data_IF_936833220093
#
_entry.id   IF_936833220093
#
_cell.length_a   1.000
_cell.length_b   1.000
_cell.length_c   1.000
_cell.angle_alpha   90.00
_cell.angle_beta   90.00
_cell.angle_gamma   90.00
#
_symmetry.space_group_name_H-M   'P 1'
#
loop_
_entity.id
_entity.type
_entity.pdbx_description
1 polymer ?
#
# COMPACT_ATOMS: atom_id res chain seq x y z
N UNK A 1 43.58 -65.05 -10.79
CA UNK A 1 42.97 -63.87 -10.48
C UNK A 1 41.54 -63.37 -10.68
N UNK A 2 40.40 -63.73 -9.92
CA UNK A 2 40.15 -62.25 -8.95
C UNK A 2 39.78 -61.33 -10.29
N UNK A 3 38.31 -60.93 -10.45
CA UNK A 3 36.64 -61.20 -9.19
C UNK A 3 36.08 -60.85 -10.19
N UNK A 4 34.78 -62.02 -9.52
CA UNK A 4 33.59 -61.64 -10.06
C UNK A 4 33.12 -59.61 -9.59
N UNK A 5 32.41 -59.43 -10.24
CA UNK A 5 30.86 -58.37 -10.24
C UNK A 5 29.89 -58.43 -11.02
N UNK A 6 28.55 -58.57 -10.05
CA UNK A 6 27.63 -58.93 -11.06
C UNK A 6 26.85 -57.28 -11.35
N UNK A 7 26.56 -56.73 -11.79
CA UNK A 7 25.78 -55.64 -12.01
C UNK A 7 24.00 -56.11 -12.46
N UNK A 8 22.84 -55.78 -11.57
CA UNK A 8 21.76 -56.56 -11.47
C UNK A 8 21.15 -55.47 -12.02
N UNK A 9 20.06 -55.84 -13.20
CA UNK A 9 19.23 -54.91 -14.05
C UNK A 9 18.13 -54.79 -12.92
N UNK A 10 17.75 -53.98 -12.05
CA UNK A 10 16.17 -53.88 -11.44
C UNK A 10 15.61 -53.30 -12.17
N UNK A 11 14.44 -53.76 -12.39
CA UNK A 11 12.84 -53.88 -12.96
C UNK A 11 11.85 -52.98 -12.16
N UNK A 12 11.86 -51.75 -12.13
CA UNK A 12 10.90 -51.06 -11.76
C UNK A 12 9.19 -51.40 -12.36
N UNK A 13 8.75 -52.40 -12.05
CA UNK A 13 6.81 -52.61 -12.49
C UNK A 13 6.52 -51.09 -11.90
N UNK A 14 5.50 -50.61 -13.07
CA UNK A 14 5.01 -49.52 -13.03
C UNK A 14 3.35 -50.10 -12.66
N UNK A 15 3.01 -50.07 -11.58
CA UNK A 15 1.68 -50.02 -11.16
C UNK A 15 0.50 -48.67 -10.68
N UNK A 16 0.28 -48.80 -12.09
CA UNK A 16 -1.09 -47.45 -11.84
C UNK A 16 -2.02 -47.86 -11.31
N UNK A 17 -2.64 -46.80 -10.23
CA UNK A 17 -3.71 -47.32 -9.61
C UNK A 17 -4.80 -46.13 -9.96
N UNK A 18 -5.99 -46.64 -10.64
CA UNK A 18 -6.84 -45.81 -10.79
C UNK A 18 -8.06 -45.51 -10.07
N UNK A 19 -8.48 -43.84 -10.86
CA UNK A 19 -9.04 -43.33 -9.78
C UNK A 19 -10.99 -43.95 -9.21
N UNK A 20 -11.36 -43.57 -8.45
CA UNK A 20 -12.51 -43.77 -8.52
C UNK A 20 -13.64 -42.40 -7.99
N UNK A 21 -14.22 -41.99 -8.64
CA UNK A 21 -15.22 -41.06 -8.43
C UNK A 21 -16.51 -41.59 -8.09
N UNK A 22 -16.81 -41.26 -6.72
CA UNK A 22 -18.37 -42.20 -6.40
C UNK A 22 -19.23 -40.48 -6.48
N UNK A 23 -20.41 -40.50 -7.77
CA UNK A 23 -21.24 -39.88 -7.45
C UNK A 23 -22.60 -40.26 -6.68
N UNK A 24 -23.09 -39.50 -5.77
CA UNK A 24 -24.33 -39.74 -5.35
C UNK A 24 -25.23 -38.53 -5.47
N UNK A 25 -26.25 -39.07 -6.62
CA UNK A 25 -27.70 -38.46 -7.12
C UNK A 25 -28.77 -39.14 -6.39
N UNK A 26 -28.73 -38.17 -5.58
CA UNK A 26 -30.59 -38.45 -4.67
C UNK A 26 -31.39 -37.83 -5.39
N UNK A 27 -32.71 -37.78 -6.31
CA UNK A 27 -33.16 -37.48 -6.54
C UNK A 27 -34.99 -38.12 -5.82
N UNK A 28 -35.23 -36.93 -4.95
CA UNK A 28 -36.65 -37.56 -4.09
C UNK A 28 -37.74 -35.70 -5.19
N UNK A 29 -38.45 -36.70 -6.23
CA UNK A 29 -40.06 -36.14 -6.51
C UNK A 29 -40.89 -35.73 -5.08
N UNK A 30 -41.64 -35.24 -5.07
CA UNK A 30 -42.74 -35.38 -4.02
C UNK A 30 -43.48 -34.15 -4.40
N UNK A 31 -44.86 -34.34 -5.30
CA UNK A 31 -46.08 -33.54 -5.65
C UNK A 31 -46.88 -33.67 -4.44
N UNK A 32 -47.34 -31.94 -4.20
CA UNK A 32 -48.39 -31.86 -3.48
C UNK A 32 -48.60 -30.43 -3.90
N UNK A 33 -50.15 -30.05 -4.34
CA UNK A 33 -50.52 -29.13 -4.53
C UNK A 33 -51.20 -29.09 -3.42
N UNK A 34 -51.71 -27.24 -2.98
CA UNK A 34 -52.97 -26.98 -3.03
C UNK A 34 -53.03 -25.44 -1.98
N UNK A 35 -53.58 -24.93 -2.69
CA UNK A 35 -53.31 -23.08 -2.12
C UNK A 35 -54.03 -22.95 -0.89
N UNK A 36 -53.12 -22.27 -0.45
CA UNK A 36 -53.88 -21.05 0.53
C UNK A 36 -53.38 -19.76 0.67
N UNK A 37 -53.70 -18.62 1.14
CA UNK A 37 -53.20 -17.36 1.08
C UNK A 37 -52.68 -17.15 2.45
N UNK A 38 -51.63 -16.34 2.38
CA UNK A 38 -50.67 -15.38 2.99
C UNK A 38 -51.52 -14.28 4.11
N UNK A 39 -51.58 -14.23 5.16
CA UNK A 39 -51.80 -13.12 5.59
C UNK A 39 -50.08 -12.00 6.29
N UNK A 40 -50.68 -11.26 5.52
CA UNK A 40 -49.69 -10.19 6.15
C UNK A 40 -49.45 -9.58 7.63
N UNK A 41 -48.58 -9.99 8.14
CA UNK A 41 -48.26 -9.22 9.16
C UNK A 41 -47.69 -7.22 8.89
N UNK A 42 -49.07 -6.71 9.59
CA UNK A 42 -48.59 -5.24 10.12
C UNK A 42 -47.83 -4.62 10.68
N UNK A 43 -46.73 -3.71 10.04
CA UNK A 43 -46.35 -2.75 10.43
C UNK A 43 -46.55 -1.74 10.72
N UNK A 44 -46.27 -0.99 12.27
CA UNK A 44 -47.55 0.08 12.99
C UNK A 44 -46.52 1.65 12.38
N UNK A 45 -47.05 2.44 11.89
CA UNK A 45 -47.07 3.38 11.12
C UNK A 45 -46.30 4.57 12.28
N UNK A 46 -44.98 5.06 12.44
CA UNK A 46 -44.96 6.15 13.66
C UNK A 46 -45.57 7.11 13.65
N UNK A 47 -45.50 8.11 14.51
CA UNK A 47 -46.87 9.42 15.16
C UNK A 47 -45.91 10.35 14.88
N UNK A 48 -47.18 11.29 14.10
CA UNK A 48 -46.81 12.82 13.06
C UNK A 48 -46.29 13.90 14.21
N UNK A 49 -45.30 14.11 13.78
CA UNK A 49 -44.51 15.40 14.82
C UNK A 49 -45.33 16.93 14.36
N UNK A 50 -45.80 17.61 15.13
CA UNK A 50 -46.53 18.69 15.36
C UNK A 50 -45.34 20.05 15.50
N UNK A 51 -45.19 20.62 14.25
CA UNK A 51 -44.80 21.77 14.49
C UNK A 51 -45.22 23.23 15.03
N UNK A 52 -44.48 23.88 16.03
CA UNK A 52 -45.19 25.22 16.09
C UNK A 52 -44.65 26.23 15.60
N UNK A 53 -45.65 26.92 14.89
CA UNK A 53 -45.64 28.14 14.17
C UNK A 53 -45.55 29.17 15.23
N UNK A 54 -44.65 30.15 15.33
CA UNK A 54 -44.43 31.38 15.95
C UNK A 54 -44.02 32.40 15.13
N UNK A 55 -44.64 33.61 14.89
CA UNK A 55 -44.34 34.89 13.86
C UNK A 55 -44.75 35.98 15.12
N UNK A 56 -43.17 36.88 15.48
CA UNK A 56 -43.06 38.06 15.56
C UNK A 56 -41.88 39.08 15.34
N UNK A 57 -42.32 40.23 14.72
CA UNK A 57 -41.53 41.21 14.02
C UNK A 57 -40.29 41.75 15.30
N UNK A 58 -39.50 42.66 14.80
CA UNK A 58 -38.68 43.64 14.79
C UNK A 58 -37.81 43.83 14.20
N UNK A 59 -37.03 45.00 12.97
CA UNK A 59 -37.02 46.25 13.19
C UNK A 59 -35.61 46.68 13.89
N UNK A 60 -34.93 46.77 12.99
CA UNK A 60 -33.91 47.97 12.55
C UNK A 60 -32.56 48.17 13.86
N UNK A 61 -31.20 48.19 13.53
CA UNK A 61 -30.40 48.99 13.59
C UNK A 61 -28.93 48.42 13.56
N UNK A 62 -28.14 48.97 12.96
CA UNK A 62 -26.61 49.32 12.88
C UNK A 62 -25.33 50.30 13.51
N UNK A 63 -24.81 49.64 14.37
CA UNK A 63 -24.26 51.01 14.25
C UNK A 63 -22.53 50.78 14.01
N UNK A 64 -21.52 51.71 14.07
CA UNK A 64 -20.64 51.38 12.96
C UNK A 64 -18.80 51.36 13.31
N UNK A 65 -17.89 51.04 12.47
CA UNK A 65 -16.80 50.98 12.23
C UNK A 65 -16.19 51.84 13.06
N UNK A 66 -15.14 51.67 14.08
CA UNK A 66 -13.91 51.86 13.70
C UNK A 66 -12.73 51.12 14.49
N UNK A 67 -11.87 50.61 13.71
CA UNK A 67 -10.26 50.37 14.57
C UNK A 67 -9.26 50.83 14.10
N UNK A 68 -8.11 51.00 15.23
CA UNK A 68 -6.78 52.35 14.48
C UNK A 68 -6.21 51.78 13.54
N UNK A 69 -5.33 52.29 12.51
CA UNK A 69 -4.60 52.46 11.63
C UNK A 69 -3.16 52.04 12.68
N UNK A 70 -2.28 50.79 12.64
CA UNK A 70 -1.08 50.92 13.35
C UNK A 70 -0.01 50.20 12.42
N UNK A 71 1.08 51.19 11.95
CA UNK A 71 1.86 50.92 11.03
C UNK A 71 2.76 50.11 11.75
N UNK A 72 3.44 48.93 11.44
CA UNK A 72 4.36 48.70 11.42
C UNK A 72 5.76 48.38 11.01
N UNK A 73 6.70 48.75 11.11
CA UNK A 73 7.41 48.79 9.94
C UNK A 73 8.20 47.12 9.12
N UNK A 74 8.46 47.71 8.14
CA UNK A 74 8.84 46.04 7.38
C UNK A 74 10.42 45.84 7.67
N UNK A 75 10.91 45.09 8.10
CA UNK A 75 11.92 44.23 8.27
C UNK A 75 11.95 42.81 6.82
N UNK A 76 12.72 43.39 6.01
CA UNK A 76 13.04 41.66 4.73
C UNK A 76 13.01 40.58 5.47
N UNK A 77 11.84 39.79 6.10
CA UNK A 77 11.68 38.85 6.70
C UNK A 77 12.40 38.10 5.19
N UNK A 78 13.31 37.38 5.49
CA UNK A 78 13.78 35.95 4.78
C UNK A 78 13.73 34.64 4.91
N UNK A 79 12.51 34.58 3.97
CA UNK A 79 11.76 33.06 4.49
C UNK A 79 12.86 31.74 4.97
N UNK A 80 12.20 31.41 5.89
CA UNK A 80 13.34 30.45 6.58
C UNK A 80 13.56 29.35 5.25
N UNK A 81 14.65 28.69 5.01
CA UNK A 81 14.94 27.59 4.38
C UNK A 81 14.05 26.61 4.41
N UNK A 82 13.47 26.15 3.27
CA UNK A 82 12.26 25.21 2.89
C UNK A 82 12.55 24.50 3.89
N UNK A 83 11.55 23.60 4.70
CA UNK A 83 12.31 22.34 5.44
C UNK A 83 11.95 21.24 4.41
N UNK A 84 12.78 20.95 4.69
CA UNK A 84 13.20 18.93 3.34
C UNK A 84 12.20 18.46 3.17
N UNK A 85 10.89 18.44 2.04
CA UNK A 85 10.22 17.22 2.37
C UNK A 85 10.71 15.82 2.12
N UNK A 86 10.04 14.83 3.01
CA UNK A 86 10.21 13.02 2.91
C UNK A 86 9.19 12.62 1.97
N UNK A 87 9.91 11.76 0.80
CA UNK A 87 9.13 11.03 -0.21
C UNK A 87 9.58 9.55 0.12
N UNK A 88 8.76 8.85 -0.34
CA UNK A 88 9.06 7.48 -0.49
C UNK A 88 9.61 6.93 -1.74
N UNK A 89 10.67 6.17 -1.63
CA UNK A 89 11.51 4.86 -2.89
C UNK A 89 10.43 3.61 -2.52
N UNK A 90 9.76 3.05 -3.01
CA UNK A 90 9.55 1.80 -3.20
C UNK A 90 10.58 0.61 -3.78
N UNK A 91 10.80 -0.35 -2.49
CA UNK A 91 12.01 -1.50 -3.21
C UNK A 91 11.38 -2.68 -2.95
N UNK A 92 11.51 -3.42 -3.35
CA UNK A 92 11.25 -5.54 -2.66
C UNK A 92 11.74 -5.42 -1.26
N UNK A 93 11.01 -6.19 -0.69
CA UNK A 93 11.47 -6.43 1.10
C UNK A 93 11.83 -8.15 1.17
N UNK A 94 12.57 -9.02 1.56
CA UNK A 94 12.51 -10.48 2.45
C UNK A 94 11.71 -11.11 1.60
N UNK A 95 10.47 -10.94 1.56
CA UNK A 95 9.06 -12.20 1.12
C UNK A 95 8.82 -11.66 -0.35
N UNK A 96 10.09 -10.96 -1.08
CA UNK A 96 9.93 -10.62 -2.78
C UNK A 96 8.03 -9.23 -2.56
N UNK A 97 8.29 -8.75 -1.56
CA UNK A 97 7.21 -7.82 -1.70
C UNK A 97 7.53 -6.06 -1.76
N UNK A 98 6.24 -5.68 -1.95
CA UNK A 98 6.83 -4.02 -2.23
C UNK A 98 6.72 -3.41 -0.52
N UNK A 99 7.85 -2.72 -0.28
CA UNK A 99 7.58 -1.81 0.76
C UNK A 99 8.60 0.15 0.57
N UNK A 100 7.93 0.45 1.08
CA UNK A 100 8.88 2.16 1.18
C UNK A 100 9.52 2.42 1.96
N UNK A 101 10.50 3.13 2.22
CA UNK A 101 11.97 3.62 2.31
C UNK A 101 11.87 4.92 2.78
N UNK A 102 12.36 6.05 3.16
CA UNK A 102 12.43 7.39 3.42
C UNK A 102 13.59 8.26 2.64
N UNK A 103 13.06 9.06 2.09
CA UNK A 103 14.11 9.76 1.17
C UNK A 103 13.81 11.54 1.26
N UNK A 104 14.67 12.56 1.95
CA UNK A 104 14.78 14.00 1.72
C UNK A 104 14.82 14.35 0.28
N UNK A 105 13.80 15.05 0.00
CA UNK A 105 14.04 15.94 -0.67
C UNK A 105 13.62 17.65 -0.94
N UNK A 106 13.97 18.53 -1.88
CA UNK A 106 14.24 19.22 -1.41
C UNK A 106 13.74 19.85 -3.23
N UNK A 107 12.44 20.71 -3.53
CA UNK A 107 11.53 21.23 -4.20
C UNK A 107 10.16 21.26 -4.73
N UNK A 108 9.89 21.88 -5.69
CA UNK A 108 8.00 21.99 -6.22
C UNK A 108 7.69 20.41 -6.86
N UNK A 109 6.46 20.28 -7.00
CA UNK A 109 6.43 18.65 -6.96
C UNK A 109 6.66 17.58 -8.38
N UNK A 110 7.31 18.54 -9.22
CA UNK A 110 7.76 18.29 -10.31
C UNK A 110 9.30 17.58 -10.09
N UNK A 111 10.19 18.66 -9.84
CA UNK A 111 11.47 18.58 -8.97
C UNK A 111 11.58 17.60 -7.86
N UNK A 112 10.11 17.04 -6.93
CA UNK A 112 9.82 16.08 -6.06
C UNK A 112 9.81 14.67 -6.72
N UNK A 113 8.84 14.61 -7.99
CA UNK A 113 8.41 13.43 -8.30
C UNK A 113 9.61 12.82 -9.07
N UNK A 114 10.77 13.79 -9.31
CA UNK A 114 12.34 13.70 -10.09
C UNK A 114 12.75 13.01 -8.88
N UNK A 115 13.07 13.82 -7.73
CA UNK A 115 13.36 13.34 -6.87
C UNK A 115 13.44 11.58 -6.24
N UNK A 116 12.10 11.90 -6.25
CA UNK A 116 12.06 10.36 -6.10
C UNK A 116 12.44 9.12 -6.69
N UNK A 117 12.07 9.70 -8.35
CA UNK A 117 12.89 8.66 -9.17
C UNK A 117 14.16 8.32 -9.24
N UNK A 118 14.97 9.44 -9.09
CA UNK A 118 16.13 9.56 -8.56
C UNK A 118 16.75 8.52 -7.92
N UNK A 119 15.91 8.82 -6.24
CA UNK A 119 16.43 7.87 -5.41
C UNK A 119 16.02 6.40 -5.25
N UNK A 120 14.98 6.35 -5.94
CA UNK A 120 14.62 4.92 -6.31
C UNK A 120 15.44 4.29 -7.34
N UNK A 121 16.31 4.97 -8.52
CA UNK A 121 17.17 4.64 -9.20
C UNK A 121 18.44 4.45 -8.97
N UNK A 122 18.87 5.31 -7.55
CA UNK A 122 20.02 4.68 -6.72
C UNK A 122 19.77 3.64 -5.66
N UNK A 123 18.99 3.40 -5.52
CA UNK A 123 19.00 2.16 -4.90
C UNK A 123 18.58 1.98 -3.08
N UNK A 124 18.24 1.23 -2.08
CA UNK A 124 18.51 0.90 -1.24
C UNK A 124 19.95 1.30 -0.87
N UNK A 125 19.97 1.78 0.64
CA UNK A 125 21.07 2.61 1.37
C UNK A 125 21.54 0.99 2.33
N UNK A 126 22.38 0.97 2.87
CA UNK A 126 22.90 -0.05 3.31
C UNK A 126 22.60 -0.67 4.45
N UNK A 127 22.13 0.37 5.14
CA UNK A 127 20.69 0.22 6.49
C UNK A 127 19.72 -0.26 5.92
N UNK A 128 19.27 -0.03 5.06
CA UNK A 128 18.36 -0.67 4.37
C UNK A 128 17.95 -2.15 3.54
N UNK A 129 19.49 -2.61 3.43
CA UNK A 129 19.70 -3.81 2.52
C UNK A 129 20.00 -4.21 3.70
N UNK A 130 20.12 -4.01 5.40
CA UNK A 130 20.74 -4.75 6.03
C UNK A 130 19.48 -5.44 6.65
N UNK A 131 17.99 -4.91 6.08
CA UNK A 131 16.97 -5.20 6.74
C UNK A 131 16.04 -5.85 5.80
N UNK A 132 17.14 -6.25 4.84
CA UNK A 132 16.28 -6.66 3.31
C UNK A 132 15.36 -6.41 2.29
N UNK A 133 15.88 -4.95 1.89
CA UNK A 133 15.32 -4.22 1.26
C UNK A 133 16.33 -4.30 0.08
N UNK A 134 15.53 -4.35 -1.04
CA UNK A 134 16.75 -4.81 -2.21
C UNK A 134 15.70 -3.98 -3.86
N UNK A 135 16.61 -3.85 -5.02
CA UNK A 135 15.79 -3.51 -5.97
C UNK A 135 16.13 -4.46 -6.71
N UNK A 136 15.19 -4.37 -8.16
CA UNK A 136 15.12 -5.18 -8.98
C UNK A 136 15.52 -4.32 -10.31
N UNK A 137 15.67 -2.83 -10.21
CA UNK A 137 16.19 -2.21 -11.17
C UNK A 137 17.54 -2.36 -11.85
N UNK A 138 17.61 -2.74 -12.94
CA UNK A 138 19.21 -3.12 -13.69
C UNK A 138 20.29 -1.54 -12.90
N UNK A 139 21.65 -2.35 -12.73
CA UNK A 139 22.34 -1.16 -12.33
C UNK A 139 22.69 -0.29 -13.96
N UNK A 140 22.51 1.14 -13.98
CA UNK A 140 22.55 2.00 -14.84
C UNK A 140 21.60 2.50 -15.58
N UNK A 141 20.52 1.81 -15.47
CA UNK A 141 18.80 2.40 -15.65
C UNK A 141 19.32 3.77 -15.68
N UNK A 142 19.21 4.60 -16.25
CA UNK A 142 19.44 6.20 -16.12
C UNK A 142 17.64 7.41 -16.07
N UNK A 143 17.15 7.85 -15.23
CA UNK A 143 16.54 8.62 -15.98
C UNK A 143 16.58 9.77 -16.73
N UNK A 144 15.82 9.69 -17.61
CA UNK A 144 16.15 10.50 -18.83
C UNK A 144 15.01 11.76 -18.71
N UNK A 145 13.90 11.85 -18.21
CA UNK A 145 12.70 12.64 -18.20
C UNK A 145 11.81 12.79 -17.53
N UNK A 146 10.91 13.53 -16.63
CA UNK A 146 9.65 13.68 -16.19
C UNK A 146 8.89 14.31 -16.10
N UNK A 147 7.71 14.57 -16.96
CA UNK A 147 6.55 15.33 -16.70
C UNK A 147 5.22 14.85 -16.49
N UNK A 148 4.55 15.63 -15.87
CA UNK A 148 3.14 15.63 -15.35
C UNK A 148 2.62 15.80 -15.70
N UNK A 149 1.42 15.66 -16.48
CA UNK A 149 0.33 16.04 -17.15
C UNK A 149 -0.84 15.67 -17.34
N UNK A 150 -2.06 16.33 -16.94
CA UNK A 150 -3.44 15.50 -16.29
C UNK A 150 -3.58 14.65 -15.44
N UNK A 151 -2.46 14.95 -14.19
CA UNK A 151 -2.62 13.39 -13.48
C UNK A 151 -1.96 12.38 -13.65
N UNK A 152 -0.68 12.10 -14.96
CA UNK A 152 -0.15 11.25 -15.65
C UNK A 152 1.34 11.29 -15.09
N UNK A 153 2.09 11.02 -14.89
CA UNK A 153 3.56 10.89 -14.63
C UNK A 153 4.22 9.77 -15.78
N UNK A 154 4.62 10.86 -16.88
CA UNK A 154 5.34 10.43 -18.01
C UNK A 154 6.97 10.26 -17.49
N UNK A 155 7.32 9.42 -17.22
CA UNK A 155 8.42 8.61 -17.00
C UNK A 155 9.44 8.06 -18.10
N UNK A 156 10.38 8.76 -18.26
CA UNK A 156 11.53 8.61 -19.56
C UNK A 156 12.54 7.97 -18.63
N UNK A 157 12.85 6.60 -18.76
CA UNK A 157 14.24 5.50 -18.05
C UNK A 157 14.67 5.13 -19.63
N UNK A 158 16.26 4.86 -19.45
CA UNK A 158 16.97 4.23 -20.44
C UNK A 158 16.49 3.04 -20.59
N UNK A 159 16.85 2.60 -22.05
CA UNK A 159 16.27 1.00 -22.21
C UNK A 159 17.13 -0.12 -21.47
N UNK A 160 18.21 0.11 -20.54
CA UNK A 160 18.30 -0.98 -19.30
C UNK A 160 17.36 -1.55 -18.50
N UNK A 161 16.27 -0.27 -18.23
CA UNK A 161 15.37 -0.95 -17.63
C UNK A 161 14.33 -2.44 -17.82
N UNK A 162 14.53 -2.66 -19.13
CA UNK A 162 13.71 -3.81 -19.50
C UNK A 162 14.74 -4.80 -19.65
N UNK A 163 15.82 -4.39 -19.19
CA UNK A 163 17.19 -5.44 -18.99
C UNK A 163 17.21 -6.85 -18.27
N UNK A 164 17.79 -7.99 -18.46
CA UNK A 164 18.21 -8.94 -17.42
C UNK A 164 16.45 -9.00 -16.59
N UNK A 165 16.89 -10.44 -15.47
CA UNK A 165 15.75 -10.97 -15.02
C UNK A 165 14.44 -11.69 -15.57
N UNK A 166 13.59 -12.29 -15.05
CA UNK A 166 12.36 -13.11 -15.34
C UNK A 166 11.14 -12.41 -15.04
N UNK A 167 9.67 -12.68 -15.40
CA UNK A 167 8.74 -12.08 -15.46
C UNK A 167 8.74 -11.58 -13.90
N UNK A 168 9.00 -12.12 -13.00
CA UNK A 168 8.98 -11.60 -11.19
C UNK A 168 9.57 -10.50 -11.00
N UNK A 169 10.99 -10.49 -11.29
CA UNK A 169 11.97 -8.95 -11.99
C UNK A 169 10.97 -8.55 -12.53
N UNK A 170 10.43 -8.35 -13.88
CA UNK A 170 9.88 -7.11 -14.42
C UNK A 170 8.87 -6.68 -14.09
N UNK A 171 8.26 -7.59 -13.55
CA UNK A 171 6.73 -7.05 -12.68
C UNK A 171 7.25 -6.27 -11.65
N UNK A 172 7.89 -6.58 -10.46
CA UNK A 172 8.12 -5.90 -8.99
C UNK A 172 9.34 -4.48 -10.11
N UNK A 173 9.88 -4.27 -10.79
CA UNK A 173 10.20 -3.08 -11.80
C UNK A 173 8.92 -2.18 -11.54
N UNK A 174 8.04 -2.68 -12.57
CA UNK A 174 7.05 -1.91 -12.67
C UNK A 174 6.30 -1.56 -11.36
N UNK A 175 6.21 -2.44 -10.33
CA UNK A 175 5.45 -2.41 -9.03
C UNK A 175 6.56 -0.58 -8.14
N UNK A 176 7.80 -1.05 -8.84
CA UNK A 176 8.78 -0.16 -7.73
C UNK A 176 8.41 1.54 -8.48
N UNK A 177 8.54 1.53 -9.99
CA UNK A 177 8.40 2.55 -10.23
C UNK A 177 7.13 2.95 -10.17
N UNK A 178 6.03 2.46 -10.07
CA UNK A 178 4.53 3.09 -10.17
C UNK A 178 4.30 3.14 -9.07
N UNK A 179 4.40 2.81 -7.91
CA UNK A 179 4.46 3.15 -6.61
C UNK A 179 5.21 4.15 -5.71
N UNK A 180 6.26 4.22 -6.41
CA UNK A 180 7.13 5.53 -5.94
C UNK A 180 6.76 6.81 -7.21
N UNK A 181 6.22 6.74 -8.01
CA UNK A 181 5.87 7.84 -8.96
C UNK A 181 4.54 8.26 -8.37
N UNK A 182 3.57 7.86 -8.07
CA UNK A 182 2.22 7.83 -7.93
C UNK A 182 2.40 7.80 -6.45
N UNK A 183 2.76 8.17 -5.39
CA UNK A 183 2.74 8.88 -4.26
C UNK A 183 2.01 9.91 -3.83
N UNK A 184 2.05 10.80 -4.75
CA UNK A 184 1.52 12.18 -4.59
C UNK A 184 0.05 12.23 -5.33
N UNK A 185 -0.70 12.72 -4.50
CA UNK A 185 -2.30 12.96 -4.40
C UNK A 185 -2.05 13.52 -6.20
N UNK A 186 -1.26 14.37 -6.60
CA UNK A 186 -1.37 15.22 -7.85
C UNK A 186 -1.08 13.93 -9.03
N UNK A 187 -0.59 12.94 -8.55
CA UNK A 187 -0.56 11.95 -9.78
C UNK A 187 -0.84 10.47 -9.54
N UNK A 188 -1.68 10.30 -10.37
CA UNK A 188 -2.65 9.46 -10.25
C UNK A 188 -2.22 7.90 -11.18
N UNK A 189 -1.47 8.20 -12.28
CA UNK A 189 -0.92 7.24 -12.73
C UNK A 189 0.86 7.62 -13.78
N UNK A 190 1.28 6.29 -14.47
CA UNK A 190 2.40 6.06 -14.97
C UNK A 190 2.46 5.87 -16.15
N UNK A 191 2.56 6.88 -17.00
CA UNK A 191 3.42 6.45 -18.69
C UNK A 191 4.70 5.86 -18.93
N UNK A 192 5.16 4.52 -18.72
CA UNK A 192 6.77 4.09 -19.35
C UNK A 192 6.69 5.17 -20.80
N UNK A 193 8.27 5.47 -20.15
CA UNK A 193 9.04 6.05 -21.88
C UNK A 193 10.37 5.27 -21.67
N UNK A 194 10.84 4.49 -22.45
CA UNK A 194 12.36 3.96 -23.04
C UNK A 194 13.01 4.87 -24.07
N UNK A 195 13.86 5.66 -23.90
CA UNK A 195 14.37 6.35 -24.82
C UNK A 195 13.69 7.28 -25.33
N UNK A 196 12.69 7.91 -24.60
CA UNK A 196 12.10 8.99 -25.48
C UNK A 196 11.02 8.23 -26.63
N UNK A 197 10.37 6.89 -26.24
CA UNK A 197 9.80 6.38 -26.87
C UNK A 197 8.39 5.41 -26.06
N UNK A 198 7.36 5.59 -25.88
CA UNK A 198 6.29 5.13 -25.18
C UNK A 198 6.24 3.61 -25.34
N UNK A 199 6.24 2.78 -24.38
CA UNK A 199 6.42 0.81 -23.95
C UNK A 199 5.06 0.58 -24.25
N UNK A 200 4.81 0.28 -24.98
CA UNK A 200 2.76 -1.00 -25.17
C UNK A 200 3.37 -2.57 -24.27
N UNK A 201 4.39 -3.21 -24.74
CA UNK A 201 5.11 -4.41 -24.26
C UNK A 201 6.14 -4.19 -23.44
N UNK A 202 5.89 -4.54 -22.58
CA UNK A 202 7.46 -4.14 -21.73
C UNK A 202 7.68 -5.59 -21.17
N UNK A 203 9.51 -5.82 -22.04
CA UNK A 203 10.17 -6.52 -21.32
C UNK A 203 9.59 -8.16 -22.72
N UNK A 204 10.63 -8.51 -22.14
CA UNK A 204 10.32 -10.30 -23.42
C UNK A 204 9.30 -10.85 -22.94
N UNK A 205 8.82 -10.56 -22.11
CA UNK A 205 7.99 -11.50 -20.90
C UNK A 205 5.98 -11.32 -21.70
N UNK A 206 6.01 -10.07 -22.30
CA UNK A 206 5.08 -9.78 -22.91
C UNK A 206 3.79 -8.88 -22.10
N UNK A 207 4.31 -8.29 -20.86
CA UNK A 207 3.56 -7.18 -19.75
C UNK A 207 3.09 -6.18 -20.53
N UNK A 208 1.99 -6.13 -21.35
CA UNK A 208 1.37 -5.22 -21.25
C UNK A 208 1.27 -3.86 -20.43
N UNK A 209 1.92 -2.51 -21.13
CA UNK A 209 1.88 -1.36 -20.61
C UNK A 209 1.71 0.08 -21.63
N UNK A 210 0.66 -0.52 -22.29
CA UNK A 210 0.15 0.31 -23.67
C UNK A 210 -0.83 1.53 -22.76
N UNK A 211 -0.92 2.01 -21.75
CA UNK A 211 -1.43 2.63 -21.03
C UNK A 211 -1.08 3.62 -19.73
N UNK A 212 -1.90 4.24 -18.87
CA UNK A 212 -1.03 4.84 -17.85
C UNK A 212 -0.87 3.65 -16.51
N UNK A 213 -0.28 3.21 -15.98
CA UNK A 213 -0.07 2.43 -15.09
C UNK A 213 -0.62 3.11 -13.93
N UNK A 214 -1.47 2.45 -13.26
CA UNK A 214 -2.10 2.81 -11.82
C UNK A 214 -1.77 1.37 -10.31
N UNK A 215 -1.86 2.36 -9.32
CA UNK A 215 -1.54 1.12 -8.48
C UNK A 215 -3.08 0.24 -8.39
N UNK A 216 -3.63 0.56 -8.66
CA UNK A 216 -5.09 -0.48 -8.52
C UNK A 216 -5.32 -1.72 -9.76
N UNK A 217 -4.16 -1.51 -10.46
CA UNK A 217 -4.33 -2.81 -11.66
C UNK A 217 -3.35 -3.70 -10.55
N UNK A 218 -2.05 -3.27 -9.92
CA UNK A 218 -1.49 -4.10 -8.81
C UNK A 218 -2.26 -5.01 -7.57
N UNK A 219 -3.48 -4.29 -7.14
CA UNK A 219 -3.98 -4.55 -5.83
C UNK A 219 -4.08 -6.47 -5.36
N UNK A 220 -4.25 -7.09 -6.69
CA UNK A 220 -4.17 -8.67 -6.45
C UNK A 220 -2.46 -8.89 -6.78
N UNK A 221 -1.94 -7.96 -7.50
CA UNK A 221 -0.65 -8.84 -7.64
C UNK A 221 0.43 -9.42 -6.40
N UNK A 222 0.85 -10.50 -6.77
CA UNK A 222 1.13 -11.18 -5.15
C UNK A 222 2.27 -10.52 -4.62
N UNK A 223 2.87 -9.13 -4.92
CA UNK A 223 4.03 -8.80 -4.97
C UNK A 223 3.82 -7.46 -4.31
N UNK A 224 2.66 -7.09 -3.94
CA UNK A 224 2.20 -6.66 -3.12
C UNK A 224 1.36 -7.10 -1.95
N UNK A 225 1.72 -6.65 -0.84
CA UNK A 225 1.41 -7.48 0.10
C UNK A 225 0.30 -6.93 0.70
N UNK A 226 -0.59 -7.93 1.52
CA UNK A 226 -2.06 -7.94 2.06
C UNK A 226 -1.95 -6.82 3.20
N UNK A 227 -0.74 -5.97 3.94
CA UNK A 227 -0.78 -5.02 4.60
C UNK A 227 0.29 -4.08 3.71
N UNK A 228 0.29 -3.52 3.40
CA UNK A 228 1.06 -2.35 2.95
C UNK A 228 1.31 -0.86 3.33
N UNK A 229 2.20 -1.01 4.73
CA UNK A 229 2.95 0.38 5.84
C UNK A 229 3.53 1.35 5.08
N UNK A 230 2.90 2.61 5.00
CA UNK A 230 3.32 3.93 4.14
C UNK A 230 3.91 4.96 5.13
N UNK A 231 3.42 4.43 6.51
CA UNK A 231 4.45 5.34 7.71
C UNK A 231 3.80 5.13 8.56
N UNK A 232 5.02 4.78 9.93
CA UNK A 232 6.00 5.12 9.80
C UNK A 232 6.95 4.87 8.76
N UNK A 233 8.25 5.29 8.59
CA UNK A 233 8.64 4.90 7.34
C UNK A 233 10.26 3.74 7.92
N UNK A 234 11.04 2.58 7.50
CA UNK A 234 11.75 2.36 8.26
C UNK A 234 12.83 3.32 8.15
N UNK A 235 13.38 3.35 10.04
CA UNK A 235 14.60 4.32 10.47
C UNK A 235 14.07 6.21 10.86
N UNK A 236 12.84 6.29 10.58
CA UNK A 236 11.97 7.31 10.90
C UNK A 236 12.17 7.86 11.93
N UNK A 237 12.51 9.50 12.41
CA UNK A 237 12.45 9.53 13.98
C UNK A 237 10.85 10.14 14.42
N UNK A 238 10.20 9.31 14.95
CA UNK A 238 9.09 9.91 15.00
C UNK A 238 9.03 10.90 16.67
N UNK A 239 8.29 11.41 16.62
CA UNK A 239 7.78 12.42 17.40
C UNK A 239 6.30 12.70 17.80
N UNK A 240 6.42 12.62 19.48
CA UNK A 240 4.46 12.17 19.86
C UNK A 240 3.85 10.87 19.44
N UNK A 241 2.84 11.78 19.15
CA UNK A 241 1.59 10.22 18.57
C UNK A 241 2.23 9.51 17.49
N UNK A 242 2.35 8.41 17.30
CA UNK A 242 3.16 7.54 16.36
C UNK A 242 1.47 7.24 15.07
N UNK A 243 1.81 8.37 14.07
CA UNK A 243 0.51 8.12 12.89
C UNK A 243 0.86 6.59 11.99
N UNK A 244 0.21 5.83 11.86
CA UNK A 244 0.37 4.46 11.46
C UNK A 244 -0.31 4.37 10.24
N UNK A 245 -0.15 4.47 8.87
CA UNK A 245 -1.15 4.29 7.82
C UNK A 245 -0.33 3.67 6.66
N UNK A 246 -1.58 3.55 5.71
CA UNK A 246 -1.05 2.48 4.71
C UNK A 246 -2.07 1.87 4.10
N UNK A 247 -2.25 0.49 3.22
CA UNK A 247 -3.34 -0.03 2.67
C UNK A 247 -3.22 -1.44 3.29
N UNK A 248 -4.42 -2.09 2.90
CA UNK A 248 -4.32 -3.44 3.32
C UNK A 248 -5.93 -4.33 2.55
N UNK A 249 -5.73 -5.56 2.66
CA UNK A 249 -6.46 -6.18 2.13
C UNK A 249 -6.54 -7.73 2.79
N UNK A 250 -7.39 -7.10 4.22
CA UNK A 250 -7.18 -8.23 5.17
C UNK A 250 -9.09 -8.86 5.44
N UNK A 251 -8.76 -9.65 6.81
CA UNK A 251 -10.02 -10.47 7.08
C UNK A 251 -10.72 -9.19 7.92
N UNK A 252 -11.85 -9.07 7.62
CA UNK A 252 -12.77 -8.35 8.14
C UNK A 252 -12.39 -6.47 8.38
N UNK A 253 -11.58 -6.49 7.26
CA UNK A 253 -11.10 -5.13 7.11
C UNK A 253 -9.77 -4.57 8.83
N UNK A 254 -9.34 -5.57 9.80
CA UNK A 254 -9.04 -5.42 10.40
C UNK A 254 -7.33 -5.78 10.81
N UNK A 255 -6.74 -4.26 11.01
CA UNK A 255 -5.53 -4.40 10.75
C UNK A 255 -5.12 -3.85 12.29
N UNK A 256 -4.42 -5.24 13.04
CA UNK A 256 -3.67 -5.07 14.38
C UNK A 256 -2.33 -4.44 14.19
N UNK A 257 -1.77 -3.75 15.30
CA UNK A 257 -0.96 -2.94 15.64
C UNK A 257 -0.01 -3.33 17.00
N UNK A 258 1.27 -3.65 16.94
CA UNK A 258 1.91 -3.61 18.42
C UNK A 258 3.19 -2.39 18.11
N UNK A 259 3.44 -1.59 19.46
CA UNK A 259 4.62 -1.22 19.42
C UNK A 259 5.52 -1.75 20.54
N UNK A 260 6.72 -2.10 20.34
CA UNK A 260 7.51 -2.37 21.45
C UNK A 260 8.62 -1.69 21.14
N UNK A 261 9.11 -1.04 22.88
CA UNK A 261 10.60 -0.74 23.07
C UNK A 261 11.58 -1.78 22.55
N UNK A 262 12.84 -0.83 22.31
CA UNK A 262 13.89 -1.63 22.33
C UNK A 262 14.59 -2.77 22.96
N UNK A 263 13.89 -2.96 24.93
CA UNK A 263 13.79 -3.32 25.83
C UNK A 263 12.69 -4.81 25.91
N UNK A 264 12.14 -5.14 24.67
CA UNK A 264 10.44 -5.65 24.62
C UNK A 264 9.56 -5.46 25.43
N UNK A 265 9.66 -4.06 26.09
CA UNK A 265 8.38 -3.74 26.51
C UNK A 265 7.36 -2.70 25.95
N UNK A 266 5.86 -3.98 25.72
CA UNK A 266 5.17 -3.53 24.59
C UNK A 266 4.40 -2.31 24.72
N UNK A 267 4.52 -0.59 24.39
CA UNK A 267 4.48 0.01 24.42
C UNK A 267 2.72 0.61 24.00
N UNK A 268 2.21 -0.27 23.33
CA UNK A 268 0.95 -0.23 22.75
C UNK A 268 0.60 -2.00 22.08
N UNK A 269 -1.06 -2.52 21.94
CA UNK A 269 -1.68 -3.14 21.56
C UNK A 269 -2.71 -2.92 21.19
N UNK A 270 -2.64 -2.94 19.77
CA UNK A 270 -4.50 -2.88 19.29
C UNK A 270 -4.72 -3.04 17.66
N UNK A 271 -5.65 -2.35 17.38
CA UNK A 271 -6.04 -2.33 15.96
C UNK A 271 -6.64 -1.57 15.55
N UNK A 272 -6.95 -1.10 14.21
CA UNK A 272 -7.52 -0.46 13.52
C UNK A 272 -8.34 -1.04 12.03
N UNK A 273 -9.31 -0.32 11.40
CA UNK A 273 -9.63 -0.69 10.36
C UNK A 273 -9.18 -0.32 8.84
N UNK A 274 -8.91 -0.89 8.05
CA UNK A 274 -9.29 -0.81 6.60
C UNK A 274 -10.15 -0.03 6.42
N UNK A 275 -10.64 0.53 5.45
CA UNK A 275 -11.93 0.86 4.58
C UNK A 275 -12.56 -0.18 3.78
N UNK A 276 -11.74 -0.94 3.58
CA UNK A 276 -12.02 -2.44 3.01
C UNK A 276 -11.26 -3.75 3.66
N UNK A 277 -12.59 -4.45 3.56
CA UNK A 277 -11.98 -6.01 4.19
C UNK A 277 -11.35 -6.75 2.79
N UNK A 278 -11.32 -8.61 3.10
CA UNK A 278 -10.97 -9.21 2.10
C UNK A 278 -11.74 -9.06 0.62
N UNK A 279 -10.71 -9.53 -0.48
CA UNK A 279 -11.08 -9.09 -1.61
C UNK A 279 -11.16 -7.92 -2.25
N UNK A 280 -10.84 -6.88 -1.27
CA UNK A 280 -10.70 -5.10 -1.97
C UNK A 280 -9.28 -3.99 -0.89
N UNK A 281 -8.58 -3.43 -1.47
CA UNK A 281 -7.82 -2.94 -0.60
C UNK A 281 -8.14 -2.02 0.11
N UNK A 282 -8.34 -1.47 1.05
CA UNK A 282 -8.75 -0.53 1.56
C UNK A 282 -7.88 0.84 2.78
N UNK A 283 -7.22 1.57 2.76
CA UNK A 283 -7.03 2.76 3.20
C UNK A 283 -6.72 2.26 4.96
N UNK A 284 -6.05 2.40 5.49
CA UNK A 284 -5.84 2.88 7.08
C UNK A 284 -5.18 3.85 7.29
N UNK A 285 -5.77 4.48 8.56
CA UNK A 285 -5.12 5.87 9.45
C UNK A 285 -4.96 5.77 10.21
N UNK A 286 -4.46 5.60 11.90
CA UNK A 286 -4.63 5.50 12.84
C UNK A 286 -3.13 6.46 13.40
N UNK A 287 -3.39 7.34 14.90
CA UNK A 287 -2.70 7.66 15.78
C UNK A 287 -2.65 7.87 16.86
N UNK A 288 -1.43 7.32 17.39
CA UNK A 288 -1.48 6.33 18.44
C UNK A 288 -0.78 7.20 19.70
N UNK A 289 -1.66 7.42 20.60
CA UNK A 289 -1.10 8.20 21.44
C UNK A 289 -0.04 7.32 22.64
N UNK A 290 1.26 7.37 21.80
CA UNK A 290 2.35 6.56 22.88
C UNK A 290 3.71 7.66 22.68
N UNK A 291 4.38 7.03 24.13
CA UNK A 291 5.42 8.09 24.87
C UNK A 291 6.49 6.77 24.06
N UNK A 292 7.15 6.93 23.09
CA UNK A 292 7.89 5.92 22.38
C UNK A 292 9.25 7.00 22.97
N UNK A 293 9.96 5.85 23.91
CA UNK A 293 11.51 6.53 24.25
C UNK A 293 12.35 5.09 23.28
N UNK A 294 13.50 5.99 23.10
CA UNK A 294 14.60 5.89 22.06
C UNK A 294 14.02 4.89 21.33
N UNK A 295 14.73 3.29 20.61
CA UNK A 295 14.38 2.89 19.01
C UNK A 295 12.93 1.96 19.90
N UNK A 296 12.37 1.53 18.75
CA UNK A 296 11.33 0.92 18.87
C UNK A 296 11.09 0.06 17.70
N UNK A 297 9.96 -0.59 17.76
CA UNK A 297 9.20 -1.58 16.41
C UNK A 297 8.00 -1.11 16.43
N UNK A 298 7.42 -0.95 15.28
CA UNK A 298 6.06 -0.90 14.71
C UNK A 298 6.23 -2.35 14.11
N UNK A 299 4.90 -3.23 14.84
CA UNK A 299 4.56 -4.43 13.89
C UNK A 299 3.02 -3.88 13.57
N UNK A 300 2.62 -4.04 12.24
CA UNK A 300 1.34 -4.30 11.88
C UNK A 300 1.01 -5.67 10.91
N UNK A 301 0.27 -6.33 11.47
CA UNK A 301 -0.17 -7.39 11.15
C UNK A 301 -1.71 -8.10 10.99
N UNK A 302 -1.83 -9.23 10.57
CA UNK A 302 -3.19 -9.51 10.74
C UNK A 302 -3.10 -10.52 12.18
N UNK A 303 -4.14 -10.78 12.47
CA UNK A 303 -4.77 -12.09 13.54
C UNK A 303 -5.22 -13.24 12.72
N UNK A 304 -4.45 -14.44 12.51
CA UNK A 304 -5.57 -15.57 11.82
C UNK A 304 -6.80 -16.17 12.56
N UNK A 305 -8.16 -15.96 11.85
CA UNK A 305 -9.32 -16.17 12.27
C UNK A 305 -9.23 -17.79 12.76
N UNK A 306 -7.85 -18.75 12.08
CA UNK A 306 -7.74 -20.04 12.27
C UNK A 306 -7.29 -20.61 13.39
N UNK A 307 -6.39 -19.88 13.88
CA UNK A 307 -5.34 -20.01 15.21
C UNK A 307 -4.85 -18.88 15.94
N UNK A 308 -5.08 -17.64 15.65
CA UNK A 308 -5.21 -16.17 16.57
C UNK A 308 -3.69 -16.41 16.33
N UNK A 309 -2.66 -17.10 15.39
CA UNK A 309 -1.27 -16.54 14.93
C UNK A 309 -1.40 -14.92 13.99
N UNK A 310 -0.24 -14.33 14.23
CA UNK A 310 0.39 -13.67 13.41
C UNK A 310 0.77 -13.85 12.43
N UNK A 311 0.03 -13.10 10.98
CA UNK A 311 0.25 -13.34 10.25
C UNK A 311 0.19 -12.35 8.76
N UNK A 312 1.17 -12.30 7.92
CA UNK A 312 0.71 -10.63 6.85
C UNK A 312 1.91 -9.72 8.01
N UNK A 313 2.99 -10.25 8.82
CA UNK A 313 3.63 -8.81 9.57
C UNK A 313 4.47 -8.21 9.17
N UNK A 314 4.42 -6.71 8.98
CA UNK A 314 5.02 -5.79 8.67
C UNK A 314 6.31 -5.15 9.81
N UNK A 315 7.48 -5.52 10.20
CA UNK A 315 7.80 -4.87 11.50
C UNK A 315 9.08 -3.25 10.60
N UNK A 316 8.46 -2.47 11.10
CA UNK A 316 9.30 -1.08 10.82
C UNK A 316 9.93 -0.49 11.81
N UNK A 317 11.41 -0.61 12.21
CA UNK A 317 12.38 -0.13 12.75
C UNK A 317 12.09 1.38 12.97
N UNK A 318 11.88 1.86 14.12
CA UNK A 318 11.81 3.65 13.99
C UNK A 318 12.47 4.28 15.94
N UNK A 319 12.72 5.34 15.85
CA UNK A 319 13.45 5.97 16.50
C UNK A 319 12.93 7.18 17.14
N UNK A 320 13.29 7.48 18.21
CA UNK A 320 12.92 8.74 18.72
C UNK A 320 13.83 9.71 19.07
N UNK A 321 13.68 11.17 18.42
CA UNK A 321 14.87 12.13 19.19
C UNK A 321 14.48 12.73 20.59
#
# INVERSE_FOLDING_TARGET
MSTVNSSGRRVVRRTAVATVIAVVVAVLVGCGTDDDATPATEVPDPPPTTVPTTTASTTTAAPPDTLPTTTAGTTPDTPPPAAAAVVRAYFHRHDEVIGPVARPVTGDPVATSRAALEALLAGPSDAERAIGFGSEIPAGTRLLGVRIDGGVSYVDLTAEFESGGGSSSMAMRLLQLVYTATQFDSVDAVRLLLDGVEVDIFSGEGLMVDHPLTRAEFDFDPQVPLILVEGPLPFETVRGDVRVHGTANVFEATVSLRITAADGEVLFDGFTTALCGSGCRGEFDVTIPVDVAGAATVTVFEVSSRDGSEINAVEIPVTRS
#
